data_IF_169229958890
#
_entry.id   IF_169229958890
#
_cell.length_a   1.000
_cell.length_b   1.000
_cell.length_c   1.000
_cell.angle_alpha   90.00
_cell.angle_beta   90.00
_cell.angle_gamma   90.00
#
_symmetry.space_group_name_H-M   'P 1'
#
loop_
_entity.id
_entity.type
_entity.pdbx_description
1 polymer ?
#
# COMPACT_ATOMS: atom_id res chain seq x y z
N UNK A 1 35.26 -5.11 0.83
CA UNK A 1 33.78 -4.47 1.22
C UNK A 1 32.90 -3.94 0.51
N UNK A 2 32.77 -3.19 -0.88
CA UNK A 2 31.99 -3.21 -1.68
C UNK A 2 30.82 -4.37 -2.30
N UNK A 3 31.49 -5.47 -2.35
CA UNK A 3 30.94 -6.55 -3.31
C UNK A 3 29.96 -7.55 -2.04
N UNK A 4 29.82 -7.33 -1.13
CA UNK A 4 28.44 -7.54 -0.28
C UNK A 4 27.02 -6.27 -0.37
N UNK A 5 27.69 -5.28 -0.34
CA UNK A 5 26.50 -4.48 -1.27
C UNK A 5 26.03 -4.44 -2.66
N UNK A 6 26.91 -4.90 -3.34
CA UNK A 6 26.50 -5.24 -4.68
C UNK A 6 25.36 -7.04 -4.60
N UNK A 7 25.49 -7.71 -3.86
CA UNK A 7 25.05 -8.76 -4.01
C UNK A 7 23.62 -8.91 -3.89
N UNK A 8 23.68 -8.09 -2.72
CA UNK A 8 22.17 -8.60 -2.09
C UNK A 8 20.78 -7.05 -2.27
N UNK A 9 21.68 -6.00 -3.16
CA UNK A 9 20.65 -4.84 -3.63
C UNK A 9 20.11 -4.84 -4.75
N UNK A 10 18.97 -4.97 -5.21
CA UNK A 10 18.62 -4.65 -6.62
C UNK A 10 18.82 -3.40 -6.83
N UNK A 11 18.97 -2.38 -6.54
CA UNK A 11 18.89 -0.78 -6.61
C UNK A 11 20.59 -0.31 -7.39
N UNK A 12 21.12 -1.03 -6.27
CA UNK A 12 22.93 -0.96 -6.90
C UNK A 12 23.10 -1.57 -8.03
N UNK A 13 22.73 -2.72 -8.64
CA UNK A 13 22.85 -3.23 -9.17
C UNK A 13 22.22 -2.87 -10.67
N UNK A 14 20.88 -1.84 -10.51
CA UNK A 14 20.77 -1.43 -11.89
C UNK A 14 21.27 -0.15 -11.75
N UNK A 15 21.76 0.53 -10.56
CA UNK A 15 22.60 1.97 -10.88
C UNK A 15 23.87 1.77 -12.06
N UNK A 16 24.58 0.50 -11.00
CA UNK A 16 25.94 -0.06 -11.86
C UNK A 16 25.35 -0.16 -13.29
N UNK A 17 24.40 -0.77 -13.95
CA UNK A 17 23.77 -1.14 -15.46
C UNK A 17 23.70 0.13 -16.24
N UNK A 18 22.92 1.26 -15.45
CA UNK A 18 22.81 2.75 -15.70
C UNK A 18 24.11 3.19 -16.17
N UNK A 19 24.89 3.20 -15.51
CA UNK A 19 26.83 3.39 -15.09
C UNK A 19 27.54 2.97 -16.68
N UNK A 20 27.34 1.76 -16.75
CA UNK A 20 27.80 0.74 -17.95
C UNK A 20 27.33 1.12 -18.82
N UNK A 21 26.00 1.51 -18.82
CA UNK A 21 25.43 1.87 -19.99
C UNK A 21 26.14 3.40 -20.97
N UNK A 22 25.87 4.26 -19.79
CA UNK A 22 26.43 5.39 -20.41
C UNK A 22 27.63 5.44 -20.48
N UNK A 23 28.77 4.77 -20.04
CA UNK A 23 29.93 4.20 -20.05
C UNK A 23 30.17 3.81 -22.23
N UNK A 24 29.49 2.89 -22.28
CA UNK A 24 29.15 1.81 -23.27
C UNK A 24 28.64 3.07 -24.43
N UNK A 25 27.41 3.63 -23.87
CA UNK A 25 26.95 4.94 -25.20
C UNK A 25 28.24 5.71 -25.85
N UNK A 26 29.00 6.24 -24.87
CA UNK A 26 30.15 7.55 -24.98
C UNK A 26 30.87 6.62 -25.92
N UNK A 27 31.16 5.27 -25.87
CA UNK A 27 32.06 4.30 -26.97
C UNK A 27 31.49 4.20 -27.87
N UNK A 28 30.16 5.07 -28.80
CA UNK A 28 29.33 4.86 -30.19
C UNK A 28 28.43 3.79 -29.79
N UNK A 29 28.23 2.99 -28.78
CA UNK A 29 27.56 1.68 -28.91
C UNK A 29 26.14 1.84 -28.30
N UNK A 30 25.51 2.68 -29.44
CA UNK A 30 24.11 3.22 -28.47
C UNK A 30 23.12 2.26 -28.44
N UNK A 31 22.52 1.52 -29.38
CA UNK A 31 21.95 0.06 -29.03
C UNK A 31 22.14 -0.90 -27.76
N UNK A 32 23.24 -0.81 -27.15
CA UNK A 32 23.49 -1.33 -26.26
C UNK A 32 23.13 -1.05 -24.94
N UNK A 33 23.53 0.73 -25.21
CA UNK A 33 23.46 1.52 -23.97
C UNK A 33 22.19 1.71 -23.80
N UNK A 34 20.69 1.36 -24.72
CA UNK A 34 19.87 1.66 -24.38
C UNK A 34 19.41 0.80 -23.43
N UNK A 35 19.50 -0.67 -23.97
CA UNK A 35 19.12 -2.05 -23.39
C UNK A 35 19.27 -2.16 -21.73
N UNK A 36 20.44 -1.33 -21.77
CA UNK A 36 21.01 -1.60 -20.63
C UNK A 36 20.20 -0.47 -19.35
N UNK A 37 19.88 0.57 -20.06
CA UNK A 37 19.61 1.73 -19.60
C UNK A 37 17.49 1.09 -19.48
N UNK A 38 16.95 0.45 -20.53
CA UNK A 38 15.72 -0.33 -19.77
C UNK A 38 15.33 -0.92 -19.02
N UNK A 39 16.62 -2.49 -18.73
CA UNK A 39 16.59 -3.00 -18.05
C UNK A 39 16.68 -2.53 -16.58
N UNK A 40 17.54 -1.46 -16.52
CA UNK A 40 17.97 -0.71 -15.34
C UNK A 40 16.60 0.05 -14.42
N UNK A 41 16.10 1.07 -15.65
CA UNK A 41 14.55 1.41 -15.20
C UNK A 41 13.69 0.35 -15.01
N UNK A 42 13.49 -0.59 -15.62
CA UNK A 42 12.37 -1.64 -15.12
C UNK A 42 13.08 -2.28 -13.59
N UNK A 43 13.95 -2.38 -13.61
CA UNK A 43 14.55 -2.88 -12.16
C UNK A 43 14.68 -1.58 -11.24
N UNK A 44 14.85 -0.54 -11.49
CA UNK A 44 14.36 0.47 -10.63
C UNK A 44 12.65 0.68 -10.06
N UNK A 45 11.82 0.09 -11.20
CA UNK A 45 10.39 0.50 -11.16
C UNK A 45 9.99 -0.38 -10.32
N UNK A 46 10.45 -1.80 -10.57
CA UNK A 46 9.80 -3.16 -10.18
C UNK A 46 10.13 -3.21 -8.89
N UNK A 47 11.37 -2.61 -7.77
CA UNK A 47 12.12 -2.27 -6.56
C UNK A 47 10.96 -1.30 -5.79
N UNK A 48 11.03 -0.15 -6.56
CA UNK A 48 10.07 0.86 -5.77
C UNK A 48 8.25 0.06 -5.70
N UNK A 49 8.36 -0.36 -7.17
CA UNK A 49 6.68 -1.09 -7.11
C UNK A 49 6.20 -2.22 -5.61
N UNK A 50 7.37 -2.66 -5.52
CA UNK A 50 7.65 -3.85 -4.56
C UNK A 50 7.51 -2.91 -3.00
N UNK A 51 8.32 -2.30 -3.06
CA UNK A 51 8.44 -1.31 -1.74
C UNK A 51 7.31 -0.61 -1.74
N UNK A 52 6.54 -0.42 -2.10
CA UNK A 52 4.77 -0.14 -2.11
C UNK A 52 4.43 -1.49 -1.75
N UNK A 53 4.81 -2.31 -1.60
CA UNK A 53 3.47 -3.34 -0.87
C UNK A 53 2.60 -2.73 0.22
N UNK A 54 1.46 -2.24 0.18
CA UNK A 54 0.69 -1.72 0.77
C UNK A 54 0.98 -2.75 2.32
N UNK A 55 1.80 -1.97 3.25
CA UNK A 55 2.08 -2.18 4.56
C UNK A 55 0.67 -2.44 5.30
N UNK A 56 0.27 -3.69 5.85
CA UNK A 56 -0.93 -3.60 6.72
C UNK A 56 -0.83 -3.32 8.43
N UNK A 57 -1.27 -2.68 9.06
CA UNK A 57 -0.90 -2.72 10.34
C UNK A 57 -1.58 -3.47 11.38
N UNK A 58 -1.09 -4.22 11.64
CA UNK A 58 -1.85 -5.54 12.41
C UNK A 58 -2.20 -4.59 14.00
N UNK A 59 -4.04 -4.46 14.25
CA UNK A 59 -4.74 -4.40 14.97
C UNK A 59 -5.58 -5.79 15.99
N UNK A 60 -5.51 -5.47 17.42
CA UNK A 60 -6.02 -6.29 17.71
C UNK A 60 -8.09 -5.97 18.50
N UNK A 61 -7.67 -4.76 18.24
CA UNK A 61 -9.55 -4.43 18.41
C UNK A 61 -9.62 -3.06 17.16
N UNK A 62 -10.26 -3.56 16.03
CA UNK A 62 -10.66 -2.50 14.76
C UNK A 62 -11.53 -1.68 14.97
N UNK A 63 -12.34 -1.68 15.64
CA UNK A 63 -13.58 -0.77 16.88
C UNK A 63 -12.92 0.06 17.71
N UNK A 64 -12.23 -0.02 18.24
CA UNK A 64 -11.74 0.75 19.31
C UNK A 64 -10.66 2.11 18.12
N UNK A 65 -10.35 1.66 17.14
CA UNK A 65 -9.62 2.53 15.95
C UNK A 65 -10.96 3.10 15.53
N UNK A 66 -12.19 3.21 15.26
CA UNK A 66 -13.25 3.78 14.63
C UNK A 66 -14.12 4.50 15.78
N UNK A 67 -14.54 6.00 15.39
CA UNK A 67 -15.24 6.40 16.03
C UNK A 67 -15.91 7.57 15.60
N UNK A 68 -17.12 8.08 15.86
CA UNK A 68 -17.73 8.99 15.24
C UNK A 68 -17.38 10.19 16.20
N UNK A 69 -16.78 11.63 16.39
CA UNK A 69 -16.53 12.41 17.13
C UNK A 69 -17.87 13.35 17.40
N UNK A 70 -18.09 13.80 18.31
CA UNK A 70 -18.96 14.64 18.50
C UNK A 70 -19.30 15.76 17.30
N UNK A 71 -19.01 16.18 16.22
CA UNK A 71 -18.17 17.05 15.48
C UNK A 71 -18.79 16.55 14.02
N UNK A 72 -19.11 15.03 13.96
CA UNK A 72 -20.06 14.64 12.97
C UNK A 72 -18.87 13.49 12.05
N UNK A 73 -17.45 14.02 12.31
CA UNK A 73 -16.04 13.26 11.63
C UNK A 73 -15.79 12.03 12.37
N UNK A 74 -15.79 11.35 10.86
CA UNK A 74 -15.06 9.72 11.38
C UNK A 74 -13.73 9.92 12.06
N UNK A 75 -13.56 9.32 12.74
CA UNK A 75 -11.90 9.25 13.44
C UNK A 75 -11.55 7.51 12.67
N UNK A 76 -10.53 7.44 12.46
CA UNK A 76 -9.91 6.10 12.28
C UNK A 76 -8.53 6.33 12.91
N UNK A 77 -8.53 5.59 14.32
CA UNK A 77 -7.17 5.79 14.90
C UNK A 77 -6.51 7.23 15.08
N UNK A 78 -5.41 7.95 14.53
CA UNK A 78 -5.17 9.43 14.58
C UNK A 78 -6.02 10.15 13.49
N UNK A 79 -6.45 9.56 12.32
CA UNK A 79 -6.72 10.34 11.63
C UNK A 79 -8.35 10.69 11.41
N UNK A 80 -8.77 11.49 10.45
CA UNK A 80 -10.11 12.39 10.52
C UNK A 80 -10.41 12.56 9.36
N UNK A 81 -11.75 12.18 8.93
CA UNK A 81 -12.20 12.60 7.87
C UNK A 81 -13.23 13.66 7.89
N UNK A 82 -13.56 14.68 7.73
CA UNK A 82 -14.52 15.65 7.43
C UNK A 82 -15.60 15.45 7.11
N UNK A 83 -15.68 14.59 6.03
CA UNK A 83 -16.82 14.12 4.91
C UNK A 83 -16.50 12.59 5.40
N UNK A 84 -17.67 11.87 6.43
CA UNK A 84 -17.59 10.59 6.32
C UNK A 84 -18.37 9.58 5.27
N UNK A 85 -19.09 10.61 4.39
CA UNK A 85 -19.89 9.73 3.38
C UNK A 85 -18.74 9.70 1.92
N UNK A 86 -17.86 10.35 1.95
CA UNK A 86 -16.81 10.07 0.79
C UNK A 86 -15.62 9.15 1.23
N UNK A 87 -15.68 8.38 2.47
CA UNK A 87 -15.17 7.47 2.88
C UNK A 87 -15.08 6.28 1.81
N UNK A 88 -14.00 5.42 1.18
CA UNK A 88 -14.04 4.30 0.38
C UNK A 88 -13.49 3.30 1.46
N UNK A 89 -14.53 2.32 1.42
CA UNK A 89 -14.05 1.32 2.46
C UNK A 89 -14.29 -0.33 1.75
N UNK A 90 -12.95 -1.14 1.60
CA UNK A 90 -12.80 -2.03 0.94
C UNK A 90 -12.28 -3.16 2.25
N UNK A 91 -13.33 -4.42 2.65
CA UNK A 91 -13.24 -5.49 3.05
C UNK A 91 -13.01 -6.72 2.41
N UNK A 92 -11.57 -7.36 2.91
CA UNK A 92 -11.04 -8.23 2.39
C UNK A 92 -10.72 -9.14 3.63
N UNK A 93 -10.88 -10.97 3.36
CA UNK A 93 -11.12 -12.04 4.46
C UNK A 93 -10.11 -13.01 4.22
N UNK A 94 -9.46 -13.29 4.86
CA UNK A 94 -8.91 -14.71 4.93
C UNK A 94 -9.17 -15.64 5.87
N UNK A 95 -8.49 -16.69 5.88
CA UNK A 95 -9.06 -17.77 7.17
C UNK A 95 -8.89 -17.76 8.01
N UNK A 96 -7.97 -16.23 8.57
CA UNK A 96 -7.64 -16.38 9.77
C UNK A 96 -7.58 -14.74 10.35
N UNK A 97 -7.70 -13.73 9.59
CA UNK A 97 -8.16 -12.72 9.53
C UNK A 97 -8.86 -11.82 8.44
N UNK A 98 -9.53 -10.43 9.16
CA UNK A 98 -10.06 -9.54 8.45
C UNK A 98 -8.70 -8.80 7.69
N UNK A 99 -9.45 -8.09 6.70
CA UNK A 99 -8.54 -6.85 6.25
C UNK A 99 -9.21 -5.86 6.08
N UNK A 100 -9.08 -4.43 6.59
CA UNK A 100 -9.82 -2.98 6.28
C UNK A 100 -9.00 -2.08 5.45
N UNK A 101 -9.34 -1.82 4.34
CA UNK A 101 -8.66 -1.18 3.69
C UNK A 101 -10.17 0.89 3.59
N UNK A 102 -9.54 1.44 4.45
CA UNK A 102 -10.01 2.88 4.37
C UNK A 102 -9.60 3.77 3.72
N UNK A 103 -10.20 4.46 2.56
CA UNK A 103 -9.58 5.30 2.33
C UNK A 103 -10.25 6.89 2.84
N UNK A 104 -9.21 8.47 3.08
CA UNK A 104 -10.07 8.82 3.48
C UNK A 104 -10.08 10.08 2.61
N UNK A 105 -10.72 10.64 2.35
CA UNK A 105 -10.70 11.92 0.84
C UNK A 105 -9.25 13.06 1.15
N UNK A 106 -8.93 13.00 2.43
CA UNK A 106 -8.06 13.99 2.48
C UNK A 106 -6.47 13.22 2.60
N UNK A 107 -6.52 12.10 3.03
CA UNK A 107 -5.75 10.85 3.22
C UNK A 107 -4.92 9.95 2.65
N UNK A 108 -4.06 9.34 2.35
CA UNK A 108 -3.78 8.53 1.85
C UNK A 108 -4.71 6.84 2.64
N UNK A 109 -4.73 6.04 1.61
CA UNK A 109 -5.33 4.59 2.15
C UNK A 109 -5.10 3.99 3.48
N UNK A 110 -5.67 3.87 4.59
CA UNK A 110 -5.24 3.13 5.80
C UNK A 110 -5.61 1.41 5.69
N UNK A 111 -4.92 0.48 5.93
CA UNK A 111 -4.63 -0.75 5.97
C UNK A 111 -4.12 -1.18 7.33
N UNK A 112 -5.92 -1.91 7.94
CA UNK A 112 -5.80 -2.62 9.10
C UNK A 112 -5.81 -4.03 8.63
N UNK A 113 -5.26 -4.97 9.27
CA UNK A 113 -4.88 -6.33 9.56
C UNK A 113 -5.62 -6.35 11.08
N UNK A 114 -6.60 -7.10 11.15
CA UNK A 114 -7.93 -7.73 12.35
C UNK A 114 -7.75 -8.96 12.41
N UNK A 115 -8.40 -9.38 13.67
CA UNK A 115 -8.93 -11.22 14.12
C UNK A 115 -9.94 -11.56 13.16
N UNK A 116 -10.39 -12.36 12.81
CA UNK A 116 -11.29 -12.65 11.51
C UNK A 116 -12.73 -12.26 12.16
N UNK A 117 -13.08 -12.86 14.00
CA UNK A 117 -14.14 -12.25 14.49
C UNK A 117 -14.56 -11.35 15.14
N UNK A 118 -13.78 -9.87 14.73
CA UNK A 118 -14.30 -8.83 14.16
C UNK A 118 -15.11 -8.06 13.17
N UNK A 119 -15.11 -9.06 11.92
CA UNK A 119 -15.60 -8.82 10.74
C UNK A 119 -17.34 -8.71 10.90
N UNK A 120 -17.38 -9.23 11.44
CA UNK A 120 -19.09 -8.99 11.52
C UNK A 120 -19.55 -7.88 12.33
N UNK A 121 -19.17 -8.05 13.43
CA UNK A 121 -19.53 -6.67 14.08
C UNK A 121 -18.81 -5.20 13.34
N UNK A 122 -17.80 -5.04 13.38
CA UNK A 122 -17.32 -4.45 12.00
C UNK A 122 -18.53 -3.76 10.84
N UNK A 123 -18.50 -4.93 10.11
CA UNK A 123 -19.84 -4.26 9.34
C UNK A 123 -20.88 -3.59 10.23
N UNK A 124 -21.45 -4.68 11.13
CA UNK A 124 -22.44 -4.10 11.27
C UNK A 124 -22.37 -2.52 11.71
N UNK A 125 -21.10 -2.24 12.38
CA UNK A 125 -21.24 -0.68 13.35
C UNK A 125 -20.90 0.35 12.13
N UNK A 126 -20.46 -0.26 10.54
CA UNK A 126 -20.71 0.20 9.46
C UNK A 126 -22.02 0.60 8.94
N UNK A 127 -22.80 -0.43 8.90
CA UNK A 127 -24.27 0.04 8.52
C UNK A 127 -25.13 1.14 9.64
N UNK A 128 -24.81 0.92 10.89
CA UNK A 128 -25.27 1.67 11.42
C UNK A 128 -25.09 2.97 11.71
N UNK A 129 -23.73 3.58 12.06
CA UNK A 129 -22.75 4.62 11.93
C UNK A 129 -22.84 5.87 10.34
N UNK A 130 -22.51 4.19 9.65
CA UNK A 130 -21.93 5.17 7.82
C UNK A 130 -23.49 4.44 6.89
N UNK A 131 -24.24 4.39 7.20
CA UNK A 131 -25.34 3.51 6.80
C UNK A 131 -25.29 4.10 4.58
N UNK A 132 -24.66 5.10 4.35
CA UNK A 132 -24.76 5.40 2.94
C UNK A 132 -23.52 5.49 2.36
N UNK A 133 -22.29 4.33 3.52
CA UNK A 133 -20.95 4.28 2.61
C UNK A 133 -21.06 3.42 1.88
N UNK A 134 -20.14 3.37 0.60
CA UNK A 134 -19.89 2.12 -0.33
C UNK A 134 -18.83 1.17 0.38
N UNK A 135 -19.19 -0.04 0.60
CA UNK A 135 -18.50 -0.98 0.98
C UNK A 135 -18.51 -2.07 0.12
N UNK A 136 -16.67 -2.42 -0.63
CA UNK A 136 -16.33 -3.00 -1.47
C UNK A 136 -16.26 -4.08 -1.25
N UNK A 137 -16.82 -5.39 -1.17
CA UNK A 137 -16.07 -6.92 -0.47
C UNK A 137 -15.12 -7.15 -1.99
N UNK A 138 -14.16 -7.77 -1.26
CA UNK A 138 -13.31 -8.15 -2.26
C UNK A 138 -12.65 -9.72 -1.38
N UNK A 139 -13.53 -10.80 -2.05
CA UNK A 139 -13.33 -11.91 -1.79
C UNK A 139 -12.09 -12.44 -2.27
N UNK A 140 -10.89 -12.43 -1.43
CA UNK A 140 -9.63 -13.20 -2.01
C UNK A 140 -9.43 -14.66 -2.06
N UNK A 141 -10.05 -14.72 -3.13
CA UNK A 141 -9.75 -16.15 -3.33
C UNK A 141 -8.40 -16.66 -3.48
#
# INVERSE_FOLDING_TARGET
MVWFLIKDSLPIKALLLLLIGLLIAWQGWTAVSIIALSIAVDGILAYYQQRNTTKWTTCNDILALLAIGNDGNLRVGMEKASNPQSVKVELQQDNRYGYLQITLSNNGPLHYRFPLNQLEPLQQWFSTELPDITIAHQLKS
#
